data_IF_619047336895
#
_entry.id   IF_619047336895
#
_cell.length_a   1.000
_cell.length_b   1.000
_cell.length_c   1.000
_cell.angle_alpha   90.00
_cell.angle_beta   90.00
_cell.angle_gamma   90.00
#
_symmetry.space_group_name_H-M   'P 1'
#
loop_
_entity.id
_entity.type
_entity.pdbx_description
1 polymer ?
#
# COMPACT_ATOMS: atom_id res chain seq x y z
N UNK A 1 33.75 0.14 -31.77
CA UNK A 1 32.67 0.25 -32.04
C UNK A 1 32.08 0.58 -30.22
N UNK A 2 32.53 1.71 -29.45
CA UNK A 2 32.36 1.48 -27.96
C UNK A 2 30.95 1.55 -27.99
N UNK A 3 30.44 0.86 -27.14
CA UNK A 3 28.75 0.51 -25.83
C UNK A 3 28.50 1.20 -25.07
N UNK A 4 28.23 2.56 -25.60
CA UNK A 4 27.75 3.34 -24.09
C UNK A 4 26.24 2.68 -23.32
N UNK A 5 26.45 1.75 -22.64
CA UNK A 5 25.28 1.33 -21.65
C UNK A 5 25.24 1.79 -20.27
N UNK A 6 25.63 3.29 -19.71
CA UNK A 6 25.78 3.63 -18.29
C UNK A 6 24.99 5.21 -18.41
N UNK A 7 24.52 5.58 -19.22
CA UNK A 7 23.69 6.80 -19.56
C UNK A 7 22.43 6.57 -19.03
N UNK A 8 21.78 5.39 -19.51
CA UNK A 8 19.79 5.84 -18.94
C UNK A 8 19.82 5.67 -17.14
N UNK A 9 20.81 4.79 -17.20
CA UNK A 9 20.59 4.45 -15.56
C UNK A 9 20.71 6.01 -14.88
N UNK A 10 22.12 6.58 -15.18
CA UNK A 10 22.49 8.29 -14.86
C UNK A 10 21.25 9.05 -14.93
N UNK A 11 20.86 9.53 -16.01
CA UNK A 11 19.49 9.57 -16.78
C UNK A 11 18.28 10.07 -15.76
N UNK A 12 17.64 8.69 -15.41
CA UNK A 12 16.72 8.56 -14.41
C UNK A 12 17.32 8.80 -13.06
N UNK A 13 18.72 8.63 -12.53
CA UNK A 13 18.68 9.14 -11.36
C UNK A 13 18.43 10.60 -11.22
N UNK A 14 19.01 11.24 -11.94
CA UNK A 14 18.94 12.78 -12.29
C UNK A 14 17.51 13.23 -12.44
N UNK A 15 16.74 12.51 -13.41
CA UNK A 15 15.46 12.73 -13.09
C UNK A 15 14.90 12.73 -11.99
N UNK A 16 14.49 11.62 -11.49
CA UNK A 16 14.18 11.26 -10.11
C UNK A 16 14.79 12.49 -8.74
N UNK A 17 16.31 12.77 -9.12
CA UNK A 17 16.75 13.73 -7.98
C UNK A 17 15.70 15.26 -8.26
N UNK A 18 15.97 15.77 -9.22
CA UNK A 18 15.33 17.02 -9.60
C UNK A 18 13.89 16.98 -9.39
N UNK A 19 12.98 15.93 -10.04
CA UNK A 19 11.92 16.20 -8.86
C UNK A 19 11.35 16.12 -8.17
N UNK A 20 12.62 15.22 -6.96
CA UNK A 20 12.28 15.30 -5.21
C UNK A 20 12.38 16.91 -5.20
N UNK A 21 13.54 17.89 -6.11
CA UNK A 21 13.90 19.42 -5.67
C UNK A 21 12.42 20.10 -5.47
N UNK A 22 11.58 19.70 -6.79
CA UNK A 22 10.76 19.94 -7.44
C UNK A 22 9.25 19.88 -6.26
N UNK A 23 9.00 18.77 -5.66
CA UNK A 23 7.82 18.26 -4.48
C UNK A 23 8.08 19.42 -3.89
N UNK A 24 9.46 19.30 -2.94
CA UNK A 24 10.08 20.02 -2.19
C UNK A 24 9.58 21.16 -2.29
N UNK A 25 10.04 21.70 -3.22
CA UNK A 25 9.81 23.72 -3.83
C UNK A 25 7.82 23.60 -3.23
N UNK A 26 7.11 22.75 -4.10
CA UNK A 26 5.54 23.12 -3.89
C UNK A 26 5.43 22.81 -2.81
N UNK A 27 5.47 22.24 -1.94
CA UNK A 27 5.49 21.56 -0.29
C UNK A 27 5.61 23.13 0.64
N UNK A 28 7.05 23.75 0.25
CA UNK A 28 7.31 24.73 0.94
C UNK A 28 6.53 26.08 0.21
N UNK A 29 6.10 25.92 -1.09
CA UNK A 29 5.15 27.05 -1.29
C UNK A 29 3.72 27.46 -1.32
N UNK A 30 2.82 25.86 -0.35
CA UNK A 30 1.69 25.78 0.48
C UNK A 30 0.82 25.61 0.13
N UNK A 31 0.47 25.04 -1.26
CA UNK A 31 -0.12 24.49 -2.03
C UNK A 31 -0.71 23.25 -1.37
N UNK A 32 -1.85 23.14 -0.24
CA UNK A 32 -2.11 22.02 0.89
C UNK A 32 -3.37 21.75 0.06
N UNK A 33 -3.34 20.63 -0.73
CA UNK A 33 -4.54 19.59 -1.01
C UNK A 33 -4.18 18.29 -0.25
N UNK A 34 -5.16 18.01 0.49
CA UNK A 34 -5.16 16.93 0.76
C UNK A 34 -5.14 15.83 0.02
N UNK A 35 -3.82 15.82 -1.07
CA UNK A 35 -3.65 14.54 -1.80
C UNK A 35 -2.48 13.96 -1.16
N UNK A 36 -3.53 12.70 -1.45
CA UNK A 36 -2.90 11.19 -1.22
C UNK A 36 -1.50 10.47 -1.90
N UNK A 37 -0.83 11.32 -2.65
CA UNK A 37 0.67 11.21 -3.67
C UNK A 37 1.42 12.60 -3.21
N UNK A 38 0.94 13.68 -2.66
CA UNK A 38 1.84 14.49 -2.59
C UNK A 38 2.61 14.57 -1.38
N UNK A 39 2.03 14.22 -0.47
CA UNK A 39 3.29 13.94 0.60
C UNK A 39 3.86 12.77 0.77
N UNK A 40 4.48 12.72 -0.73
CA UNK A 40 5.58 11.70 -0.22
C UNK A 40 6.52 12.13 0.23
N UNK A 41 6.80 12.04 1.62
CA UNK A 41 7.79 11.79 3.04
C UNK A 41 9.37 11.23 2.52
N UNK A 42 10.41 11.14 2.16
CA UNK A 42 11.55 10.84 2.45
C UNK A 42 11.64 9.96 3.85
N UNK A 43 10.85 8.87 4.12
CA UNK A 43 10.95 8.67 5.64
C UNK A 43 12.31 8.25 6.12
N UNK A 44 12.77 8.32 7.13
CA UNK A 44 13.73 8.36 7.86
C UNK A 44 13.97 7.07 8.45
N UNK A 45 15.28 6.35 8.86
CA UNK A 45 15.54 5.05 9.08
C UNK A 45 14.86 4.94 10.26
N UNK A 46 13.89 3.95 10.34
CA UNK A 46 13.04 3.63 11.33
C UNK A 46 11.38 3.80 11.58
N UNK A 47 11.27 4.55 10.57
CA UNK A 47 9.65 4.85 10.62
C UNK A 47 8.80 3.58 10.43
N UNK A 48 7.03 3.59 11.11
CA UNK A 48 7.25 2.73 11.12
C UNK A 48 6.27 2.35 9.84
N UNK A 49 5.67 3.07 8.66
CA UNK A 49 5.49 2.38 7.56
C UNK A 49 7.15 1.66 6.46
N UNK A 50 8.05 1.60 7.53
CA UNK A 50 9.22 0.94 6.99
C UNK A 50 9.19 -0.58 7.58
N UNK A 51 8.74 -0.64 8.77
CA UNK A 51 8.59 -1.88 10.06
C UNK A 51 7.20 -2.22 9.49
N UNK A 52 6.63 -1.69 8.86
CA UNK A 52 5.52 -2.11 8.56
C UNK A 52 5.47 -3.15 6.67
N UNK A 53 6.03 -2.51 6.28
CA UNK A 53 6.62 -2.54 4.89
C UNK A 53 7.58 -3.99 4.62
N UNK A 54 8.43 -3.64 5.54
CA UNK A 54 9.80 -4.87 5.84
C UNK A 54 8.96 -6.20 6.43
N UNK A 55 8.19 -6.30 7.31
CA UNK A 55 7.53 -7.19 8.00
C UNK A 55 6.84 -7.97 6.70
N UNK A 56 6.29 -7.22 5.86
CA UNK A 56 5.24 -7.68 4.50
C UNK A 56 6.44 -8.42 3.95
N UNK A 57 7.30 -7.59 3.08
CA UNK A 57 8.45 -8.07 2.26
C UNK A 57 8.79 -9.18 2.92
N UNK A 58 9.38 -9.30 4.13
CA UNK A 58 10.09 -10.42 4.91
C UNK A 58 9.19 -12.04 4.49
N UNK A 59 7.86 -11.63 4.82
CA UNK A 59 6.77 -12.97 4.33
C UNK A 59 7.37 -13.63 2.91
N UNK A 60 7.18 -12.54 2.23
CA UNK A 60 7.62 -12.85 0.92
C UNK A 60 9.19 -13.30 0.58
N UNK A 61 10.42 -13.02 1.33
CA UNK A 61 11.36 -13.24 0.75
C UNK A 61 11.98 -14.99 1.75
N UNK A 62 10.88 -14.98 3.01
CA UNK A 62 10.95 -16.28 3.54
C UNK A 62 10.15 -17.70 2.57
N UNK A 63 8.59 -16.94 1.67
CA UNK A 63 8.19 -17.91 0.86
C UNK A 63 9.17 -18.26 -0.50
N UNK A 64 9.80 -17.02 -0.80
CA UNK A 64 11.17 -17.37 -1.81
C UNK A 64 12.06 -18.12 -1.55
N UNK A 65 12.42 -18.15 -0.30
CA UNK A 65 13.55 -18.96 0.01
C UNK A 65 12.80 -20.56 -0.26
N UNK A 66 11.37 -20.71 0.67
CA UNK A 66 10.77 -21.92 0.85
C UNK A 66 10.61 -22.90 -0.54
N UNK A 67 10.59 -21.66 -1.27
CA UNK A 67 9.52 -21.96 -2.74
C UNK A 67 11.11 -22.60 -3.42
N UNK A 68 12.06 -22.06 -3.00
CA UNK A 68 13.62 -22.80 -4.29
C UNK A 68 14.27 -24.33 -3.01
N UNK A 69 14.11 -24.03 -1.65
CA UNK A 69 14.42 -25.27 -1.13
C UNK A 69 13.44 -26.75 -1.24
N UNK A 70 12.35 -26.04 -1.62
CA UNK A 70 11.27 -27.40 -1.77
C UNK A 70 11.35 -27.69 -3.43
N UNK A 71 11.86 -26.77 -4.12
CA UNK A 71 11.53 -26.79 -5.68
C UNK A 71 10.12 -26.84 -6.24
N UNK A 72 9.08 -26.04 -6.22
CA UNK A 72 7.94 -25.51 -5.71
C UNK A 72 8.27 -24.38 -7.26
N UNK A 73 7.22 -24.71 -7.89
CA UNK A 73 6.84 -23.59 -9.17
C UNK A 73 6.41 -22.28 -8.40
N UNK A 74 5.50 -22.14 -7.45
CA UNK A 74 4.82 -21.27 -7.18
C UNK A 74 5.03 -20.80 -5.54
N UNK A 75 5.51 -19.36 -4.95
CA UNK A 75 4.82 -19.26 -3.31
C UNK A 75 2.83 -19.73 -2.83
N UNK A 76 3.21 -20.26 -2.03
CA UNK A 76 1.82 -20.53 -1.19
C UNK A 76 0.85 -19.50 -0.73
N UNK A 77 0.09 -18.66 -2.08
CA UNK A 77 -1.07 -18.16 -1.21
C UNK A 77 -1.30 -18.19 -0.05
N UNK A 78 -1.85 -19.52 0.31
CA UNK A 78 -2.40 -19.45 1.95
C UNK A 78 -1.25 -19.60 3.24
N UNK A 79 -0.49 -20.24 2.77
CA UNK A 79 0.91 -19.55 3.87
C UNK A 79 1.25 -18.39 3.95
N UNK A 80 1.38 -17.14 2.18
CA UNK A 80 1.49 -16.07 2.59
C UNK A 80 0.18 -15.09 3.49
N UNK A 81 -0.76 -15.96 3.16
CA UNK A 81 -1.49 -15.18 3.64
C UNK A 81 -1.86 -15.11 5.23
N UNK A 82 -1.54 -16.48 6.00
CA UNK A 82 -1.45 -17.07 7.36
C UNK A 82 -0.42 -16.36 7.47
N UNK A 83 0.98 -16.20 7.07
CA UNK A 83 2.21 -15.66 7.64
C UNK A 83 2.02 -13.62 7.62
N UNK A 84 1.56 -13.18 6.40
CA UNK A 84 1.05 -11.76 6.45
C UNK A 84 0.30 -11.23 7.96
N UNK A 85 -0.82 -12.30 8.17
CA UNK A 85 -2.06 -12.08 9.42
C UNK A 85 -1.19 -11.89 10.55
N UNK A 86 -0.16 -13.22 10.91
CA UNK A 86 0.32 -13.62 12.52
C UNK A 86 1.39 -11.99 12.01
N UNK A 87 2.15 -11.67 11.62
CA UNK A 87 3.25 -10.09 11.08
C UNK A 87 2.37 -9.05 11.81
N UNK A 88 1.25 -8.76 10.88
CA UNK A 88 0.40 -7.71 11.02
C UNK A 88 -0.14 -7.58 12.33
N UNK A 89 -0.48 -8.66 13.07
CA UNK A 89 -1.51 -8.72 14.70
C UNK A 89 0.02 -8.01 15.49
N UNK A 90 1.14 -9.30 15.53
CA UNK A 90 2.44 -8.98 16.26
C UNK A 90 2.84 -7.18 16.17
N UNK A 91 3.17 -6.62 15.05
CA UNK A 91 2.97 -4.89 14.81
C UNK A 91 1.69 -4.93 15.31
N UNK A 92 0.88 -4.75 15.56
CA UNK A 92 -0.28 -3.99 16.07
C UNK A 92 -0.35 -4.38 17.40
N UNK A 93 0.43 -5.01 17.81
CA UNK A 93 0.05 -5.58 19.38
C UNK A 93 1.66 -4.59 19.95
N UNK A 94 2.51 -4.38 19.20
CA UNK A 94 3.86 -3.69 19.60
C UNK A 94 3.20 -2.29 20.00
N UNK A 95 2.84 -1.77 18.84
CA UNK A 95 2.59 -0.35 18.81
C UNK A 95 1.29 -0.30 18.94
N UNK A 96 0.52 -0.38 19.49
CA UNK A 96 -1.02 -0.23 20.34
C UNK A 96 -0.91 -0.51 21.69
N UNK A 97 -1.26 1.03 22.35
CA UNK A 97 -1.08 0.19 24.14
C UNK A 97 -2.88 -0.06 24.17
N UNK A 98 -3.81 0.26 23.69
CA UNK A 98 -4.83 0.35 24.10
C UNK A 98 -5.94 -0.90 23.85
N UNK A 99 -5.34 -1.45 22.76
CA UNK A 99 -6.09 -2.57 21.39
C UNK A 99 -5.42 -3.93 21.62
N UNK A 100 -6.13 -4.57 21.36
CA UNK A 100 -5.34 -6.16 21.20
C UNK A 100 -6.23 -6.23 19.79
N UNK A 101 -5.16 -6.85 18.90
CA UNK A 101 -5.04 -7.08 17.46
C UNK A 101 -5.25 -9.25 17.29
N UNK A 102 -6.03 -9.40 16.54
CA UNK A 102 -5.87 -10.83 16.52
C UNK A 102 -6.43 -10.95 15.14
N UNK A 103 -6.22 -12.16 14.05
CA UNK A 103 -6.69 -12.58 12.94
C UNK A 103 -8.09 -13.07 12.89
N UNK A 104 -8.89 -12.84 11.87
CA UNK A 104 -10.45 -12.40 12.01
C UNK A 104 -10.89 -12.86 10.69
N UNK A 105 -10.88 -14.20 9.90
CA UNK A 105 -11.58 -14.62 9.00
C UNK A 105 -10.76 -13.00 7.35
N UNK A 106 -9.61 -13.43 7.45
CA UNK A 106 -8.87 -12.45 6.59
C UNK A 106 -8.15 -10.75 6.89
N UNK A 107 -8.98 -10.64 7.97
CA UNK A 107 -8.93 -9.53 8.75
C UNK A 107 -8.12 -9.61 10.44
N UNK A 108 -7.68 -8.61 10.47
CA UNK A 108 -7.22 -8.21 11.76
C UNK A 108 -8.17 -7.19 12.47
N UNK A 109 -9.06 -8.32 13.73
CA UNK A 109 -10.05 -7.94 14.55
C UNK A 109 -8.94 -6.69 15.74
N UNK A 110 -9.29 -5.65 15.95
CA UNK A 110 -9.04 -4.94 16.97
C UNK A 110 -10.17 -4.75 18.32
N UNK A 111 -9.96 -5.70 19.49
CA UNK A 111 -10.36 -5.32 20.11
C UNK A 111 -9.93 -4.47 21.47
N UNK A 112 -11.16 -4.10 22.33
CA UNK A 112 -10.72 -3.53 23.75
C UNK A 112 -11.70 -4.48 24.40
N UNK A 113 -10.26 -5.35 25.11
CA UNK A 113 -10.92 -6.12 26.53
C UNK A 113 -11.94 -6.89 25.51
N UNK A 114 -13.56 -7.31 25.78
CA UNK A 114 -14.08 -8.41 25.18
C UNK A 114 -14.63 -7.82 23.72
N UNK A 115 -14.90 -6.47 23.67
CA UNK A 115 -15.72 -5.14 22.66
C UNK A 115 -15.02 -5.10 21.14
N UNK A 116 -15.40 -5.76 20.31
CA UNK A 116 -14.68 -5.40 18.81
C UNK A 116 -15.26 -3.63 18.64
N UNK A 117 -14.07 -3.22 18.38
CA UNK A 117 -13.75 -1.88 18.16
C UNK A 117 -13.39 -1.12 16.74
N UNK A 118 -12.48 -2.00 15.67
CA UNK A 118 -12.36 -1.77 14.63
C UNK A 118 -11.68 -3.10 14.21
N UNK A 119 -12.07 -3.17 12.14
CA UNK A 119 -11.56 -3.88 11.59
C UNK A 119 -10.56 -3.18 10.70
N UNK A 120 -9.43 -4.11 10.16
CA UNK A 120 -8.83 -4.09 9.39
C UNK A 120 -8.00 -5.04 7.57
N UNK A 121 -7.66 -4.74 7.12
CA UNK A 121 -7.89 -5.58 6.17
C UNK A 121 -6.33 -5.33 5.26
N UNK A 122 -5.55 -5.80 5.23
CA UNK A 122 -4.40 -5.77 3.87
C UNK A 122 -3.84 -6.54 3.21
N UNK A 123 -3.89 -5.90 1.34
CA UNK A 123 -4.03 -6.65 0.69
C UNK A 123 -2.52 -5.96 -0.03
N UNK A 124 -1.76 -6.88 -0.30
CA UNK A 124 -0.37 -6.29 -0.89
C UNK A 124 -0.13 -5.58 -1.67
N UNK A 125 -1.42 -5.82 -2.80
CA UNK A 125 -1.62 -5.38 -3.83
C UNK A 125 -3.16 -5.86 -4.38
N UNK A 126 -3.70 -5.39 -5.73
CA UNK A 126 -5.39 -5.36 -5.90
C UNK A 126 -5.25 -6.87 -6.79
N UNK A 127 -3.89 -6.71 -7.55
CA UNK A 127 -4.08 -8.17 -8.76
C UNK A 127 -5.41 -7.98 -9.77
N UNK A 128 -6.63 -9.22 -9.32
CA UNK A 128 -7.78 -9.31 -9.88
C UNK A 128 -8.54 -8.75 -9.54
N UNK A 129 -8.34 -8.36 -8.35
CA UNK A 129 -9.32 -7.42 -7.55
C UNK A 129 -9.61 -5.76 -7.87
N UNK A 130 -8.48 -5.30 -9.18
CA UNK A 130 -8.35 -4.19 -9.26
C UNK A 130 -9.60 -3.53 -9.88
N UNK A 131 -9.73 -2.30 -9.92
CA UNK A 131 -10.58 -1.50 -10.44
C UNK A 131 -12.18 -2.08 -9.29
N UNK A 132 -13.60 -1.67 -10.23
CA UNK A 132 -14.74 -1.93 -9.41
C UNK A 132 -14.61 -3.11 -8.64
N UNK A 133 -13.65 -4.34 -8.90
CA UNK A 133 -13.97 -5.43 -8.24
C UNK A 133 -13.51 -5.54 -7.17
N UNK A 134 -12.86 -4.20 -6.25
CA UNK A 134 -12.44 -4.16 -5.16
C UNK A 134 -13.56 -3.69 -4.14
N UNK A 135 -14.71 -3.39 -4.98
CA UNK A 135 -15.55 -2.04 -3.96
C UNK A 135 -16.52 -3.56 -3.96
N UNK A 136 -16.38 -4.94 -3.89
CA UNK A 136 -17.04 -6.27 -3.27
C UNK A 136 -16.11 -6.37 -2.29
N UNK A 137 -14.68 -6.72 -2.29
CA UNK A 137 -14.07 -6.77 -0.86
C UNK A 137 -14.48 -5.37 0.28
N UNK A 138 -14.62 -4.22 -0.21
CA UNK A 138 -15.22 -3.41 0.65
C UNK A 138 -16.25 -3.92 0.86
N UNK A 139 -17.51 -4.12 0.49
CA UNK A 139 -18.38 -4.50 0.48
C UNK A 139 -18.77 -5.64 1.70
N UNK A 140 -17.81 -6.69 1.26
CA UNK A 140 -17.57 -7.89 2.50
C UNK A 140 -17.48 -7.41 3.73
N UNK A 141 -16.09 -6.27 3.47
CA UNK A 141 -15.80 -6.42 5.08
C UNK A 141 -16.94 -4.94 5.46
N UNK A 142 -17.77 -4.69 4.92
CA UNK A 142 -18.73 -3.68 5.33
C UNK A 142 -19.75 -4.95 6.45
N UNK A 143 -20.32 -6.23 4.99
CA UNK A 143 -21.00 -6.72 5.80
C UNK A 143 -19.96 -7.38 7.29
N UNK A 144 -19.36 -7.75 7.51
CA UNK A 144 -18.42 -8.62 8.30
C UNK A 144 -18.72 -7.32 9.63
N UNK A 145 -18.50 -6.20 9.48
CA UNK A 145 -17.90 -5.12 10.57
C UNK A 145 -19.59 -4.95 10.81
N UNK A 146 -20.90 -5.00 10.02
CA UNK A 146 -22.03 -5.23 11.09
C UNK A 146 -22.20 -6.82 11.69
N UNK A 147 -21.46 -7.99 11.14
CA UNK A 147 -22.23 -8.89 12.02
C UNK A 147 -21.50 -8.76 13.04
N UNK A 148 -20.21 -8.16 13.55
CA UNK A 148 -19.14 -8.15 14.30
C UNK A 148 -19.42 -6.95 15.15
N UNK A 149 -20.61 -5.94 14.90
CA UNK A 149 -21.16 -5.08 15.78
C UNK A 149 -19.68 -3.91 15.92
N UNK A 150 -19.01 -3.94 14.74
CA UNK A 150 -17.81 -3.19 15.14
C UNK A 150 -18.41 -1.73 13.44
N UNK A 151 -18.36 -0.32 14.55
CA UNK A 151 -18.61 0.61 13.50
C UNK A 151 -18.36 0.58 11.97
N UNK A 152 -19.27 1.41 11.11
CA UNK A 152 -18.23 1.29 9.94
C UNK A 152 -17.50 1.95 9.57
N UNK A 153 -16.99 3.69 10.24
CA UNK A 153 -16.00 4.35 10.41
C UNK A 153 -14.93 3.65 10.94
N UNK A 154 -15.00 2.55 11.21
CA UNK A 154 -14.02 1.78 12.12
C UNK A 154 -13.60 0.76 10.87
N UNK A 155 -13.67 0.47 10.24
CA UNK A 155 -13.45 -0.07 9.05
C UNK A 155 -12.81 0.64 8.28
N UNK A 156 -11.16 -0.15 8.08
CA UNK A 156 -10.00 0.25 7.39
C UNK A 156 -9.90 -0.95 6.27
N UNK A 157 -9.11 -0.52 5.06
CA UNK A 157 -8.58 -0.88 4.62
C UNK A 157 -6.95 -0.54 4.03
N UNK A 158 -6.15 -1.50 3.43
CA UNK A 158 -4.82 -0.77 3.02
C UNK A 158 -4.09 -1.65 2.07
N UNK A 159 -4.03 -1.19 0.81
CA UNK A 159 -3.33 -1.50 -0.26
C UNK A 159 -1.61 -1.14 -0.17
N UNK A 160 -0.78 -2.34 -0.54
CA UNK A 160 0.78 -2.02 0.15
C UNK A 160 1.53 -1.57 -0.82
N UNK A 161 0.74 -1.74 -2.75
CA UNK A 161 1.25 -1.69 -3.82
C UNK A 161 0.24 -0.97 -4.87
N UNK A 162 0.58 0.31 -5.05
CA UNK A 162 -0.41 0.65 -6.70
C UNK A 162 0.63 -0.31 -8.03
N UNK A 163 1.34 -0.50 -7.73
CA UNK A 163 2.28 -1.06 -9.27
C UNK A 163 1.06 -2.41 -9.78
N UNK A 164 0.52 -3.34 -9.30
CA UNK A 164 -0.71 -3.95 -9.71
C UNK A 164 -1.97 -4.01 -9.30
N UNK A 165 -2.27 -2.52 -8.90
CA UNK A 165 -3.45 -2.11 -8.30
C UNK A 165 -4.37 -1.15 -9.50
N UNK A 166 -4.18 -0.68 -10.96
CA UNK A 166 -4.38 -0.02 -11.53
C UNK A 166 -4.76 -1.02 -12.61
N UNK A 167 -6.34 -0.61 -12.96
CA UNK A 167 -7.12 -0.80 -14.54
C UNK A 167 -6.98 0.51 -15.71
N UNK A 168 -6.20 0.34 -16.26
CA UNK A 168 -6.48 1.25 -17.16
C UNK A 168 -7.93 1.45 -18.00
N UNK A 169 -8.49 0.66 -18.12
CA UNK A 169 -9.89 1.02 -18.34
C UNK A 169 -10.50 1.69 -17.30
N UNK A 170 -10.70 1.47 -16.07
CA UNK A 170 -11.00 1.94 -15.08
C UNK A 170 -10.76 3.34 -15.01
N UNK A 171 -9.48 3.48 -15.13
CA UNK A 171 -8.73 5.47 -14.99
C UNK A 171 -9.34 6.01 -16.04
N UNK A 172 -9.66 5.07 -17.24
CA UNK A 172 -10.21 6.03 -17.98
C UNK A 172 -11.88 6.44 -17.70
N UNK A 173 -12.64 5.18 -17.16
CA UNK A 173 -13.97 5.40 -16.61
C UNK A 173 -13.91 6.80 -15.65
N UNK A 174 -13.29 6.17 -14.26
CA UNK A 174 -13.25 7.25 -13.52
C UNK A 174 -12.75 8.68 -13.63
N UNK A 175 -11.76 9.21 -14.78
CA UNK A 175 -11.24 9.94 -15.32
C UNK A 175 -12.11 10.79 -16.43
N UNK A 176 -12.70 10.05 -17.06
CA UNK A 176 -13.66 10.61 -18.15
C UNK A 176 -12.76 10.98 -19.28
N UNK A 177 -12.05 10.28 -19.29
CA UNK A 177 -11.25 10.75 -21.08
C UNK A 177 -10.53 9.00 -21.17
N UNK A 178 -10.10 8.98 -22.66
CA UNK A 178 -9.43 8.20 -22.96
C UNK A 178 -7.59 7.86 -23.43
N UNK A 179 -7.42 9.58 -23.22
CA UNK A 179 -6.59 10.05 -23.39
C UNK A 179 -5.33 9.66 -21.81
N UNK A 180 -5.11 8.64 -21.37
CA UNK A 180 -4.66 8.13 -20.38
C UNK A 180 -3.63 7.16 -21.07
N UNK A 181 -2.06 7.03 -20.59
CA UNK A 181 -1.35 6.19 -20.90
C UNK A 181 -1.28 4.68 -20.12
N UNK A 182 -0.04 4.13 -20.83
CA UNK A 182 -0.72 2.76 -19.92
C UNK A 182 0.00 2.52 -18.48
N UNK A 183 -0.58 1.74 -17.69
CA UNK A 183 -0.19 1.82 -16.15
C UNK A 183 1.13 1.53 -15.61
N UNK A 184 1.96 1.52 -16.52
CA UNK A 184 3.85 1.35 -16.48
C UNK A 184 3.76 2.90 -16.65
N UNK A 185 3.52 3.56 -17.47
CA UNK A 185 3.92 4.80 -17.61
C UNK A 185 3.01 5.79 -16.47
N UNK A 186 1.92 5.64 -16.60
CA UNK A 186 0.72 6.24 -15.32
C UNK A 186 1.52 6.25 -14.04
N UNK A 187 2.54 4.91 -13.08
CA UNK A 187 2.79 5.44 -12.45
C UNK A 187 4.26 5.98 -12.42
N UNK A 188 5.00 6.57 -13.19
CA UNK A 188 5.96 7.14 -13.47
C UNK A 188 5.78 8.62 -13.02
N UNK A 189 7.01 8.97 -12.59
CA UNK A 189 6.66 10.68 -11.92
C UNK A 189 6.61 11.55 -12.97
N UNK A 190 6.19 11.70 -14.22
CA UNK A 190 5.95 12.53 -15.03
C UNK A 190 4.00 12.70 -15.25
N UNK A 191 3.92 11.13 -14.26
CA UNK A 191 2.47 11.20 -14.37
C UNK A 191 1.67 11.35 -13.18
N UNK A 192 2.49 11.78 -12.26
CA UNK A 192 2.32 11.97 -11.05
C UNK A 192 0.83 12.91 -10.26
N UNK A 193 0.73 13.86 -11.04
CA UNK A 193 -0.49 14.20 -11.19
C UNK A 193 -1.86 13.74 -11.40
N UNK A 194 -1.42 13.43 -12.60
CA UNK A 194 -3.12 11.94 -13.07
C UNK A 194 -3.09 11.59 -12.12
N UNK A 195 -1.99 10.56 -11.58
CA UNK A 195 -2.42 9.29 -10.50
C UNK A 195 -2.58 9.63 -9.71
N UNK A 196 -2.45 10.97 -9.13
CA UNK A 196 -3.13 11.56 -7.75
C UNK A 196 -4.68 11.82 -8.63
N UNK A 197 -5.23 12.53 -9.20
CA UNK A 197 -6.29 12.66 -9.38
C UNK A 197 -7.43 11.70 -9.80
N UNK A 198 -6.59 10.25 -9.92
CA UNK A 198 -7.23 8.92 -10.31
C UNK A 198 -7.78 8.49 -8.64
N UNK A 199 -6.86 8.70 -8.11
CA UNK A 199 -6.70 7.72 -7.06
C UNK A 199 -7.17 8.40 -5.99
N UNK A 200 -7.38 9.59 -5.67
CA UNK A 200 -8.73 10.55 -5.16
C UNK A 200 -10.26 10.01 -5.80
N UNK A 201 -10.01 10.20 -6.91
CA UNK A 201 -11.99 9.77 -7.68
C UNK A 201 -12.25 8.68 -7.28
N UNK A 202 -11.06 7.52 -7.29
CA UNK A 202 -11.56 5.96 -7.34
C UNK A 202 -11.56 6.00 -5.69
N UNK A 203 -11.09 6.80 -4.98
CA UNK A 203 -11.53 6.25 -3.26
C UNK A 203 -12.67 7.06 -3.36
N UNK A 204 -13.08 8.16 -3.67
CA UNK A 204 -14.03 8.59 -3.27
C UNK A 204 -15.30 8.28 -4.34
N UNK A 205 -15.29 7.11 -5.19
CA UNK A 205 -16.16 6.47 -5.91
C UNK A 205 -16.58 5.34 -5.15
N UNK A 206 -16.29 4.74 -3.75
CA UNK A 206 -16.56 3.65 -2.88
C UNK A 206 -17.44 3.67 -2.46
N UNK A 207 -18.70 3.19 -2.90
CA UNK A 207 -19.99 3.48 -2.15
C UNK A 207 -20.42 3.14 -1.00
N UNK A 208 -19.49 1.59 -0.32
CA UNK A 208 -19.58 1.81 0.72
C UNK A 208 -19.63 2.10 2.01
N UNK A 209 -18.49 2.96 2.19
CA UNK A 209 -17.61 3.64 3.22
C UNK A 209 -18.36 5.14 3.25
N UNK A 210 -18.48 5.13 4.95
CA UNK A 210 -18.83 6.25 5.18
C UNK A 210 -17.64 7.76 4.69
N UNK A 211 -15.79 7.46 5.15
CA UNK A 211 -15.37 8.52 4.57
C UNK A 211 -14.53 7.58 4.34
N UNK A 212 -14.62 7.55 2.95
CA UNK A 212 -13.20 6.81 1.92
C UNK A 212 -11.98 7.01 2.40
N UNK A 213 -11.73 8.62 2.40
CA UNK A 213 -10.39 9.00 2.40
C UNK A 213 -9.87 8.87 3.59
N UNK A 214 -10.57 8.23 5.15
CA UNK A 214 -10.28 8.00 6.12
C UNK A 214 -9.69 6.79 6.38
N UNK A 215 -10.33 5.69 5.25
CA UNK A 215 -10.75 4.09 5.13
C UNK A 215 -9.87 3.95 4.60
N UNK A 216 -9.31 4.13 3.52
CA UNK A 216 -8.69 3.75 2.68
C UNK A 216 -6.82 4.11 2.55
N UNK A 217 -6.02 3.28 2.69
CA UNK A 217 -4.73 3.65 2.69
C UNK A 217 -4.26 3.21 1.78
N UNK A 218 -2.93 3.93 1.11
CA UNK A 218 -1.99 3.35 -0.18
C UNK A 218 -0.88 3.39 0.77
N UNK A 219 0.14 1.75 0.60
CA UNK A 219 1.38 2.04 1.43
C UNK A 219 2.22 3.02 0.64
N UNK A 220 2.91 2.43 -0.88
CA UNK A 220 3.59 2.72 -1.82
C UNK A 220 2.69 2.54 -2.97
N UNK A 221 3.51 3.73 -4.02
CA UNK A 221 3.53 4.04 -5.29
C UNK A 221 4.17 2.98 -6.21
N UNK A 222 5.63 3.82 -5.70
CA UNK A 222 7.19 2.96 -6.04
C UNK A 222 7.75 1.57 -6.00
N UNK A 223 7.53 0.54 -5.10
CA UNK A 223 7.95 -0.84 -4.78
C UNK A 223 6.78 -1.75 -4.64
N UNK A 224 6.65 -2.70 -4.93
CA UNK A 224 6.06 -3.69 -4.62
C UNK A 224 6.76 -5.16 -3.97
N UNK A 225 6.16 -5.30 -2.60
CA UNK A 225 6.97 -6.37 -1.58
C UNK A 225 7.01 -7.80 -2.50
N UNK A 226 6.17 -8.64 -3.24
CA UNK A 226 6.92 -9.49 -3.92
C UNK A 226 8.10 -9.55 -4.63
N UNK A 227 8.00 -8.39 -5.36
CA UNK A 227 8.94 -7.97 -6.30
C UNK A 227 10.53 -7.96 -5.71
N UNK A 228 10.66 -6.94 -4.33
CA UNK A 228 11.49 -6.61 -3.94
C UNK A 228 12.20 -8.05 -2.89
N UNK A 229 11.39 -9.22 -2.68
CA UNK A 229 11.57 -9.94 -1.75
C UNK A 229 12.41 -10.96 -3.01
N UNK A 230 11.97 -11.11 -3.79
CA UNK A 230 12.77 -11.66 -5.13
C UNK A 230 14.50 -11.36 -5.54
N UNK A 231 14.42 -9.72 -5.60
CA UNK A 231 15.45 -9.16 -5.08
C UNK A 231 16.33 -9.52 -4.06
N UNK A 232 15.55 -9.22 -2.90
CA UNK A 232 16.49 -9.41 -1.90
C UNK A 232 17.21 -11.23 -1.99
N UNK A 233 15.76 -11.67 -2.17
CA UNK A 233 16.72 -12.93 -2.11
C UNK A 233 17.65 -13.25 -3.04
N UNK A 234 17.76 -13.36 -3.98
CA UNK A 234 18.42 -13.88 -5.13
C UNK A 234 19.92 -12.86 -5.62
N UNK A 235 19.75 -11.31 -5.09
CA UNK A 235 20.79 -10.54 -5.23
C UNK A 235 21.28 -10.11 -4.07
N UNK A 236 21.15 -11.03 -3.08
CA UNK A 236 21.42 -10.43 -1.86
C UNK A 236 21.42 -9.23 -1.73
N UNK A 237 20.23 -8.21 -1.91
CA UNK A 237 20.33 -7.43 -1.25
C UNK A 237 19.75 -6.75 -0.10
N UNK A 238 19.63 -5.38 0.48
CA UNK A 238 19.15 -5.55 1.92
C UNK A 238 17.55 -4.53 1.54
N UNK A 239 16.29 -4.28 2.47
CA UNK A 239 15.21 -3.83 1.69
C UNK A 239 15.62 -2.01 1.98
N UNK A 240 15.47 -0.92 0.63
CA UNK A 240 15.65 0.33 0.48
C UNK A 240 15.08 0.98 1.99
N UNK A 241 15.98 1.70 2.42
CA UNK A 241 15.80 2.41 3.18
C UNK A 241 14.93 3.88 2.64
N UNK A 242 15.26 4.12 1.29
CA UNK A 242 14.30 5.48 0.42
C UNK A 242 13.19 5.39 0.12
N UNK A 243 12.28 4.65 0.58
CA UNK A 243 11.02 3.70 -0.01
C UNK A 243 10.10 5.48 0.61
N UNK A 244 9.52 5.35 -0.91
CA UNK A 244 8.49 6.46 -0.87
C UNK A 244 6.91 6.11 -0.64
N UNK A 245 6.79 6.23 0.92
CA UNK A 245 5.43 5.92 1.47
C UNK A 245 4.53 7.21 1.07
N UNK A 246 3.37 6.62 1.07
CA UNK A 246 1.82 7.56 0.57
C UNK A 246 1.28 8.15 1.79
N UNK A 247 0.05 9.12 2.00
CA UNK A 247 -0.38 9.41 2.80
C UNK A 247 -2.15 9.13 2.42
N UNK A 248 -2.88 9.16 3.71
CA UNK A 248 -2.67 8.52 5.13
C UNK A 248 -1.55 7.40 5.11
N UNK A 249 -0.86 7.23 6.23
CA UNK A 249 0.46 6.60 6.25
C UNK A 249 -0.11 5.10 7.44
N UNK A 250 1.22 4.52 7.48
CA UNK A 250 1.08 3.16 8.73
C UNK A 250 0.72 4.50 10.00
N UNK A 251 1.50 5.33 10.10
CA UNK A 251 1.66 6.38 11.81
C UNK A 251 0.32 6.70 11.32
N UNK A 252 0.06 7.68 10.72
CA UNK A 252 -1.78 7.84 10.64
C UNK A 252 -3.19 6.82 11.18
N UNK A 253 -2.62 6.02 10.80
CA UNK A 253 -3.75 4.72 11.06
C UNK A 253 -3.65 4.26 12.16
N UNK A 254 -2.27 3.63 13.07
CA UNK A 254 -2.01 3.93 14.44
C UNK A 254 -2.74 4.94 15.15
N UNK A 255 -2.65 5.87 14.76
CA UNK A 255 -2.63 6.96 15.56
C UNK A 255 -4.25 7.02 15.62
N UNK A 256 -4.95 6.57 14.44
CA UNK A 256 -6.21 6.78 14.23
C UNK A 256 -7.15 5.27 15.25
N UNK A 257 -6.42 4.36 15.40
CA UNK A 257 -6.29 3.38 16.41
C UNK A 257 -6.81 3.79 17.66
N UNK A 258 -5.22 4.09 18.30
CA UNK A 258 -5.22 4.52 19.25
C UNK A 258 -6.43 5.69 20.20
N UNK A 259 -6.99 6.30 19.58
CA UNK A 259 -8.30 7.31 19.67
C UNK A 259 -9.34 6.53 19.85
N UNK A 260 -9.80 5.01 19.35
CA UNK A 260 -10.72 4.27 19.92
C UNK A 260 -10.68 3.66 20.74
#
# INVERSE_FOLDING_TARGET
>A
MLVIKDDDNTLNRIATALEEINVTLKQILGERTPNLLQNVQNTSFGSLELEFFSNITQVYVEEERIKVEKNLKRKSAVRVSNELGIRMVNFFNRHLTNLTALTYDGYILFKKEDENKALFRFQTDLGFNRGEAYYDAIKHGVELAKKLGVPISNLFFMIGSIHNSIDNSHVKKILGTTDIPDNSILLSPSYHDLLVKYLNAYIESIPYLVNPHKQIFLLTSSVHPNVLAWEIFNKNQSIPQNIKFLEPSVTELIKTLELI
#
